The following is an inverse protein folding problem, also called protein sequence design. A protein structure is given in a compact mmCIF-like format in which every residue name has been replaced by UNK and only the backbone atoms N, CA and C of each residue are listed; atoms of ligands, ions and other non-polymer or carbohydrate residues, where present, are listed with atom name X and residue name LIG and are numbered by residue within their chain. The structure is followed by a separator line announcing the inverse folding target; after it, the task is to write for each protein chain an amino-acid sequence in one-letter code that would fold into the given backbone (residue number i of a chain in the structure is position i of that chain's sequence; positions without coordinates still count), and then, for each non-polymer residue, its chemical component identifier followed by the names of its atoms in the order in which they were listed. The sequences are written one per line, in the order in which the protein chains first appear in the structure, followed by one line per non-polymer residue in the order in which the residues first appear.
data_IF_775138392425
#
_entry.id   IF_775138392425
#
_cell.length_a   1.000
_cell.length_b   1.000
_cell.length_c   1.000
_cell.angle_alpha   90.00
_cell.angle_beta   90.00
_cell.angle_gamma   90.00
#
_symmetry.space_group_name_H-M   'P 1'
#
loop_
_entity.id
_entity.type
_entity.pdbx_description
1 polymer ?
#
# COMPACT_ATOMS: atom_id res chain seq x y z
N UNK A 1 -12.61 -12.00 -4.46
CA UNK A 1 -11.26 -11.27 -4.68
C UNK A 1 -11.31 -10.76 -6.20
N UNK A 2 -11.43 -9.81 -7.12
CA UNK A 2 -11.52 -9.75 -8.18
C UNK A 2 -10.13 -9.31 -8.72
N UNK A 3 -9.26 -8.80 -7.94
CA UNK A 3 -7.76 -8.66 -8.86
C UNK A 3 -7.64 -7.44 -9.75
N UNK A 4 -8.48 -6.37 -10.13
CA UNK A 4 -8.48 -5.26 -11.04
C UNK A 4 -7.20 -4.72 -10.36
N UNK A 5 -6.97 -4.00 -9.14
CA UNK A 5 -6.06 -2.98 -8.60
C UNK A 5 -4.73 -3.62 -8.68
N UNK A 6 -4.50 -5.22 -9.02
CA UNK A 6 -3.25 -5.18 -9.53
C UNK A 6 -2.69 -5.13 -11.13
N UNK A 7 -4.12 -5.37 -12.10
CA UNK A 7 -3.74 -5.47 -13.19
C UNK A 7 -3.90 -3.83 -13.58
N UNK A 8 -4.35 -3.03 -13.08
CA UNK A 8 -3.91 -1.71 -13.46
C UNK A 8 -3.24 -0.81 -12.77
N UNK A 9 -2.28 -1.27 -11.49
CA UNK A 9 -1.01 -0.60 -11.13
C UNK A 9 -0.06 -0.57 -12.06
N UNK A 10 0.75 0.94 -12.30
CA UNK A 10 1.85 0.96 -13.07
C UNK A 10 3.21 0.42 -12.59
N UNK A 11 3.08 0.12 -11.18
CA UNK A 11 4.12 -0.32 -10.56
C UNK A 11 4.17 -2.34 -10.59
N UNK A 12 3.00 -2.85 -10.67
CA UNK A 12 2.51 -3.99 -10.65
C UNK A 12 2.70 -4.23 -8.45
N UNK A 13 2.34 -3.55 -7.90
CA UNK A 13 2.31 -3.76 -6.76
C UNK A 13 1.10 -4.22 -6.22
N UNK A 14 0.47 -5.04 -5.00
CA UNK A 14 -0.37 -5.69 -4.93
C UNK A 14 -1.32 -4.58 -3.91
N UNK A 15 -2.10 -3.84 -4.02
CA UNK A 15 -2.77 -2.62 -3.60
C UNK A 15 -3.47 -3.20 -1.98
N UNK A 16 -4.28 -4.62 -3.15
CA UNK A 16 -5.23 -4.87 -1.66
C UNK A 16 -4.64 -5.62 -0.32
N UNK A 17 -3.25 -5.90 -0.85
CA UNK A 17 -2.58 -6.71 0.48
C UNK A 17 -2.33 -5.60 1.37
N UNK A 18 -1.43 -4.57 0.42
CA UNK A 18 -0.79 -3.14 1.35
C UNK A 18 -1.79 -2.14 1.93
N UNK A 19 -2.91 -2.24 1.57
CA UNK A 19 -3.96 -1.82 1.95
C UNK A 19 -4.44 -2.22 3.19
N UNK A 20 -4.79 -3.38 3.42
CA UNK A 20 -5.25 -4.42 3.71
C UNK A 20 -4.31 -4.27 5.46
N UNK A 21 -2.80 -4.24 4.91
CA UNK A 21 -1.69 -4.56 5.79
C UNK A 21 -1.61 -2.84 6.79
N UNK A 22 -1.62 -2.09 5.76
CA UNK A 22 -2.14 -0.63 6.35
C UNK A 22 -3.19 -0.48 7.54
N UNK A 23 -3.90 -0.88 7.23
CA UNK A 23 -5.17 -1.18 8.01
C UNK A 23 -5.33 -1.60 9.44
N UNK A 24 -4.47 -2.86 9.39
CA UNK A 24 -4.23 -3.81 10.66
C UNK A 24 -2.50 -3.42 10.84
N UNK A 25 -1.82 -2.08 10.33
CA UNK A 25 -0.56 -2.01 11.17
C UNK A 25 0.20 -3.01 11.06
N UNK A 26 0.46 -3.37 9.99
CA UNK A 26 0.98 -4.56 9.95
C UNK A 26 2.28 -4.25 9.16
N UNK A 27 3.46 -3.42 9.32
CA UNK A 27 4.14 -2.71 8.77
C UNK A 27 5.13 -3.35 8.04
N UNK A 28 5.88 -4.32 9.03
CA UNK A 28 6.79 -5.27 8.47
C UNK A 28 6.66 -6.05 6.85
N UNK A 29 5.11 -6.36 7.19
CA UNK A 29 4.57 -7.14 5.99
C UNK A 29 4.24 -6.13 4.65
N UNK A 30 3.68 -4.85 5.57
CA UNK A 30 3.84 -3.69 3.86
C UNK A 30 5.21 -3.46 3.48
N UNK A 31 5.73 -3.43 4.38
CA UNK A 31 7.21 -2.67 3.95
C UNK A 31 7.84 -4.19 2.76
N UNK A 32 8.17 -5.50 3.13
CA UNK A 32 7.88 -6.46 2.41
C UNK A 32 7.72 -7.13 1.36
N UNK A 33 6.31 -6.08 1.24
CA UNK A 33 5.78 -6.06 -0.11
C UNK A 33 5.75 -4.25 -0.97
N UNK A 34 7.11 -3.65 -0.55
CA UNK A 34 7.39 -2.88 -1.00
C UNK A 34 6.60 -1.60 -1.35
N UNK A 35 5.59 -1.30 0.09
CA UNK A 35 4.38 -0.09 0.33
C UNK A 35 5.16 1.18 0.05
N UNK A 36 6.91 1.50 0.39
CA UNK A 36 7.62 2.75 -0.08
C UNK A 36 7.43 2.83 -1.78
N UNK A 37 7.08 1.92 -2.44
CA UNK A 37 7.89 2.11 -4.04
C UNK A 37 6.01 2.67 -4.50
N UNK A 38 5.09 2.58 -3.97
CA UNK A 38 3.96 3.40 -4.41
C UNK A 38 3.83 4.71 -4.61
N UNK A 39 3.40 5.18 -5.68
CA UNK A 39 3.71 6.81 -6.41
C UNK A 39 2.45 7.36 -5.64
N UNK A 40 1.06 6.79 -5.52
CA UNK A 40 0.14 7.15 -4.69
C UNK A 40 -0.58 7.98 -5.81
N UNK A 41 -0.89 7.60 -7.24
CA UNK A 41 -1.20 7.73 -8.49
C UNK A 41 -3.09 7.47 -8.45
N UNK A 42 -3.13 6.60 -7.60
CA UNK A 42 -4.80 6.08 -7.06
C UNK A 42 -5.66 5.28 -7.93
N UNK A 43 -5.22 4.77 -9.50
CA UNK A 43 -5.30 3.91 -10.24
C UNK A 43 -6.09 2.39 -9.64
N UNK A 44 -5.56 2.54 -8.83
CA UNK A 44 -6.62 0.93 -7.73
C UNK A 44 -7.63 1.24 -7.13
N UNK A 45 -7.29 2.46 -6.86
CA UNK A 45 -8.80 2.99 -6.14
C UNK A 45 -9.73 3.20 -7.17
N UNK A 46 -9.84 3.49 -8.14
CA UNK A 46 -10.69 4.46 -9.34
C UNK A 46 -11.05 3.29 -9.74
N UNK A 47 -10.02 1.79 -9.94
CA UNK A 47 -10.56 0.79 -10.73
C UNK A 47 -11.19 -0.61 -9.77
N UNK A 48 -11.27 0.30 -8.71
CA UNK A 48 -11.85 -0.67 -7.61
C UNK A 48 -13.32 -0.79 -7.41
N UNK A 49 -14.44 -2.02 -8.38
CA UNK A 49 -15.53 -2.82 -7.88
C UNK A 49 -16.63 -2.45 -6.71
N UNK A 50 -15.53 -2.53 -5.82
CA UNK A 50 -16.01 -2.27 -4.07
C UNK A 50 -15.73 -0.94 -3.32
N UNK A 51 -15.48 -0.15 -4.77
CA UNK A 51 -15.21 1.51 -3.68
C UNK A 51 -14.02 1.42 -2.71
N UNK A 52 -13.31 0.68 -2.30
CA UNK A 52 -12.31 0.53 -1.29
C UNK A 52 -11.06 1.50 -1.50
N UNK A 53 -11.13 2.37 -0.31
CA UNK A 53 -9.64 3.61 -0.38
C UNK A 53 -8.55 2.95 -0.49
N UNK A 54 -8.28 2.56 -1.36
CA UNK A 54 -7.12 1.80 -1.46
C UNK A 54 -5.89 2.15 -1.41
N UNK A 55 -5.86 4.04 -2.40
CA UNK A 55 -4.72 4.69 -2.17
C UNK A 55 -4.53 4.96 -0.83
N UNK A 56 -5.41 5.49 -0.34
CA UNK A 56 -5.74 5.99 1.09
C UNK A 56 -5.01 5.54 2.33
N UNK A 57 -5.34 3.97 2.21
CA UNK A 57 -4.92 3.11 3.29
C UNK A 57 -3.44 2.99 3.06
N UNK A 58 -2.79 2.62 1.54
CA UNK A 58 -1.90 2.32 1.73
C UNK A 58 -0.79 4.10 1.53
N UNK A 59 -1.18 5.27 1.11
CA UNK A 59 -0.39 6.34 1.70
C UNK A 59 -0.09 6.26 3.04
N UNK A 60 -0.89 5.82 4.06
CA UNK A 60 -1.02 5.80 5.50
C UNK A 60 -0.24 5.00 6.28
N UNK A 61 -0.12 3.50 5.25
CA UNK A 61 0.87 2.81 5.27
C UNK A 61 2.04 2.86 5.13
N UNK A 62 2.11 3.63 3.85
CA UNK A 62 3.42 3.82 3.56
C UNK A 62 4.46 5.36 4.43
N UNK A 63 3.50 6.19 4.68
CA UNK A 63 3.81 7.21 6.15
C UNK A 63 4.46 6.00 7.15
N UNK A 64 3.66 5.46 7.20
CA UNK A 64 4.04 4.78 8.94
C UNK A 64 5.63 3.45 8.35
N UNK A 65 5.57 2.69 7.69
CA UNK A 65 6.56 2.37 7.19
C UNK A 65 7.98 3.45 6.98
N UNK A 66 7.89 4.62 6.42
CA UNK A 66 8.74 5.40 5.75
C UNK A 66 9.10 5.83 7.48
N UNK A 67 8.40 6.12 8.55
CA UNK A 67 9.27 6.49 10.19
C UNK A 67 9.49 4.98 10.88
N UNK A 68 9.11 3.82 10.58
CA UNK A 68 9.83 2.95 11.30
C UNK A 68 11.00 2.41 10.80
N UNK A 69 11.59 2.68 9.43
CA UNK A 69 12.36 2.59 8.05
C UNK A 69 13.37 3.98 9.53
N UNK A 70 13.37 5.13 9.36
CA UNK A 70 14.08 5.59 9.97
C UNK A 70 14.26 5.67 11.27
N UNK A 71 13.61 5.09 12.17
CA UNK A 71 13.82 4.89 13.88
C UNK A 71 14.76 3.71 13.91
N UNK A 72 14.78 2.79 13.06
CA UNK A 72 15.91 1.74 12.59
C UNK A 72 17.08 1.67 12.21
N UNK A 73 17.28 3.36 11.61
CA UNK A 73 18.68 3.24 10.72
C UNK A 73 19.19 4.32 11.87
N UNK A 74 18.81 4.82 12.91
CA UNK A 74 19.28 5.76 13.98
C UNK A 74 19.70 4.89 15.21
N UNK A 75 19.64 3.32 15.40
CA UNK A 75 19.92 2.69 16.36
C UNK A 75 21.17 1.99 15.76
#
# INVERSE_FOLDING_TARGET
KCGKCIEACPLGLVPTKLARYSQLDKLEEAEALDITVCMECGTCAYTCPANIPLVQWIRLGKQKVLKMQREINIG
#
